data_IF_676522105992
#
_entry.id   IF_676522105992
#
_cell.length_a   1.000
_cell.length_b   1.000
_cell.length_c   1.000
_cell.angle_alpha   90.00
_cell.angle_beta   90.00
_cell.angle_gamma   90.00
#
_symmetry.space_group_name_H-M   'P 1'
#
loop_
_entity.id
_entity.type
_entity.pdbx_description
1 polymer ?
#
# COMPACT_ATOMS: atom_id res chain seq x y z
N UNK A 1 -81.32 -9.56 14.57
CA UNK A 1 -80.14 -8.66 14.74
C UNK A 1 -78.72 -8.65 14.53
N UNK A 2 -78.63 -10.16 15.23
CA UNK A 2 -77.16 -10.14 15.57
C UNK A 2 -75.97 -10.22 14.38
N UNK A 3 -76.23 -10.55 13.28
CA UNK A 3 -75.74 -11.00 12.05
C UNK A 3 -75.21 -9.59 11.08
N UNK A 4 -75.94 -8.71 11.15
CA UNK A 4 -75.73 -7.13 10.70
C UNK A 4 -74.34 -6.84 11.64
N UNK A 5 -74.64 -6.32 12.58
CA UNK A 5 -73.69 -6.06 13.58
C UNK A 5 -72.43 -6.60 13.53
N UNK A 6 -72.53 -7.76 13.37
CA UNK A 6 -70.88 -8.41 13.16
C UNK A 6 -70.70 -8.46 11.54
N UNK A 7 -71.16 -8.31 10.99
CA UNK A 7 -71.16 -8.09 9.53
C UNK A 7 -70.33 -6.18 9.50
N UNK A 8 -71.23 -5.33 9.91
CA UNK A 8 -70.55 -4.20 10.09
C UNK A 8 -69.80 -4.28 10.95
N UNK A 9 -69.04 -4.40 11.92
CA UNK A 9 -67.93 -4.75 12.64
C UNK A 9 -67.36 -5.62 11.96
N UNK A 10 -67.08 -6.47 11.32
CA UNK A 10 -65.87 -7.22 10.36
C UNK A 10 -65.38 -6.24 8.98
N UNK A 11 -65.93 -5.66 8.63
CA UNK A 11 -66.05 -4.63 7.60
C UNK A 11 -65.01 -3.23 8.11
N UNK A 12 -65.72 -2.83 9.49
CA UNK A 12 -64.97 -1.77 9.68
C UNK A 12 -63.19 -2.04 10.41
N UNK A 13 -63.17 -3.27 11.24
CA UNK A 13 -62.38 -3.91 11.49
C UNK A 13 -61.24 -4.44 10.07
N UNK A 14 -61.61 -4.47 9.18
CA UNK A 14 -61.04 -4.60 7.38
C UNK A 14 -60.35 -3.83 7.04
N UNK A 15 -61.35 -2.46 7.27
CA UNK A 15 -61.08 -0.69 6.80
C UNK A 15 -60.10 -0.39 7.71
N UNK A 16 -59.89 -1.02 8.68
CA UNK A 16 -58.57 -0.47 9.55
C UNK A 16 -57.39 -1.09 9.64
N UNK A 17 -57.32 -2.54 9.16
CA UNK A 17 -56.38 -3.56 9.14
C UNK A 17 -55.60 -3.03 7.85
N UNK A 18 -56.32 -2.82 6.67
CA UNK A 18 -55.54 -2.59 5.57
C UNK A 18 -54.74 -1.06 5.71
N UNK A 19 -54.71 -0.13 5.97
CA UNK A 19 -54.12 0.72 6.44
C UNK A 19 -52.84 0.68 7.24
N UNK A 20 -53.14 0.12 8.58
CA UNK A 20 -52.40 -0.79 9.21
C UNK A 20 -51.30 -1.66 8.45
N UNK A 21 -51.67 -2.59 7.87
CA UNK A 21 -50.77 -3.35 7.53
C UNK A 21 -50.15 -3.23 6.04
N UNK A 22 -50.53 -2.29 5.02
CA UNK A 22 -49.91 -1.32 4.51
C UNK A 22 -48.40 -0.15 5.50
N UNK A 23 -48.92 0.13 6.34
CA UNK A 23 -48.11 0.93 6.79
C UNK A 23 -46.71 0.26 7.39
N UNK A 24 -47.46 -1.14 8.21
CA UNK A 24 -45.99 -1.93 8.69
C UNK A 24 -45.48 -2.79 7.37
N UNK A 25 -46.18 -3.15 6.53
CA UNK A 25 -45.55 -3.35 5.19
C UNK A 25 -44.59 -2.11 4.80
N UNK A 26 -44.54 -0.98 4.21
CA UNK A 26 -43.85 0.14 4.07
C UNK A 26 -42.88 0.25 5.03
N UNK A 27 -42.95 0.10 6.34
CA UNK A 27 -41.71 0.69 7.23
C UNK A 27 -41.04 -0.93 7.13
N UNK A 28 -41.30 -2.29 7.04
CA UNK A 28 -40.19 -3.30 6.96
C UNK A 28 -39.74 -3.29 5.73
N UNK A 29 -40.48 -3.52 4.39
CA UNK A 29 -40.00 -2.64 3.34
C UNK A 29 -38.57 -1.68 3.86
N UNK A 30 -38.81 -0.27 4.07
CA UNK A 30 -37.75 0.82 4.64
C UNK A 30 -36.31 0.01 5.23
N UNK A 31 -36.88 -0.99 6.51
CA UNK A 31 -35.79 -1.35 7.03
C UNK A 31 -34.60 -2.31 6.73
N UNK A 32 -36.22 -3.15 5.64
CA UNK A 32 -35.07 -3.99 4.52
C UNK A 32 -33.92 -3.62 4.04
N UNK A 33 -34.36 -2.94 2.85
CA UNK A 33 -34.28 -1.58 1.96
C UNK A 33 -32.30 -1.08 2.45
N UNK A 34 -32.29 -0.74 3.98
CA UNK A 34 -31.32 -0.22 4.73
C UNK A 34 -30.66 -0.82 5.53
N UNK A 35 -30.96 -2.59 6.00
CA UNK A 35 -30.13 -3.84 5.79
C UNK A 35 -29.30 -3.98 4.53
N UNK A 36 -30.26 -4.12 3.51
CA UNK A 36 -29.25 -4.43 2.23
C UNK A 36 -28.08 -3.03 1.80
N UNK A 37 -28.90 -2.11 2.31
CA UNK A 37 -27.23 -0.95 2.12
C UNK A 37 -26.39 -0.81 3.03
N UNK A 38 -26.94 -0.95 4.33
CA UNK A 38 -25.16 -1.26 5.11
C UNK A 38 -24.99 -2.78 4.80
N UNK A 39 -25.13 -4.01 4.30
CA UNK A 39 -24.08 -4.70 3.83
C UNK A 39 -23.20 -4.29 2.97
N UNK A 40 -23.76 -3.52 1.67
CA UNK A 40 -23.60 -3.17 0.71
C UNK A 40 -22.53 -2.10 0.84
N UNK A 41 -22.48 -1.37 1.95
CA UNK A 41 -21.42 -0.22 2.41
C UNK A 41 -20.25 -1.24 2.72
N UNK A 42 -20.62 -2.48 4.03
CA UNK A 42 -19.73 -3.07 4.56
C UNK A 42 -18.87 -3.95 3.65
N UNK A 43 -19.37 -4.27 2.21
CA UNK A 43 -18.25 -5.01 1.27
C UNK A 43 -17.56 -4.41 1.14
N UNK A 44 -18.28 -3.02 0.55
CA UNK A 44 -17.32 -1.86 0.01
C UNK A 44 -15.90 -1.25 0.95
N UNK A 45 -16.75 -1.01 2.39
CA UNK A 45 -15.61 -1.05 3.28
C UNK A 45 -14.15 -2.11 3.53
N UNK A 46 -14.77 -2.89 3.42
CA UNK A 46 -13.62 -4.52 2.97
C UNK A 46 -13.06 -4.29 1.97
N UNK A 47 -13.65 -3.90 0.80
CA UNK A 47 -13.13 -4.09 -0.60
C UNK A 47 -12.10 -2.77 -0.14
N UNK A 48 -12.23 -1.58 -0.10
CA UNK A 48 -11.58 -0.76 -0.15
C UNK A 48 -10.48 -0.69 1.30
N UNK A 49 -10.61 -1.87 2.53
CA UNK A 49 -9.59 -2.01 3.09
C UNK A 49 -8.57 -2.82 2.36
N UNK A 50 -9.30 -3.95 1.68
CA UNK A 50 -8.01 -4.83 0.90
C UNK A 50 -7.24 -3.90 0.14
N UNK A 51 -7.53 -3.05 -1.23
CA UNK A 51 -6.88 -2.03 -1.77
C UNK A 51 -6.25 -1.13 -0.93
N UNK A 52 -6.18 -0.95 0.25
CA UNK A 52 -5.43 0.18 1.20
C UNK A 52 -4.49 -0.93 1.66
N UNK A 53 -4.02 -2.37 1.87
CA UNK A 53 -3.48 -2.75 2.39
C UNK A 53 -2.51 -2.70 1.12
N UNK A 54 -2.72 -2.89 -0.17
CA UNK A 54 -2.02 -3.44 -1.54
C UNK A 54 -1.13 -2.23 -1.55
N UNK A 55 -1.87 -0.85 -1.48
CA UNK A 55 -1.35 0.59 -1.20
C UNK A 55 0.16 0.40 -0.37
N UNK A 56 -0.32 0.19 1.03
CA UNK A 56 1.18 0.50 1.84
C UNK A 56 1.92 -0.69 1.30
N UNK A 57 1.00 -1.93 0.89
CA UNK A 57 2.64 -2.82 0.39
C UNK A 57 3.63 -2.01 -0.55
N UNK A 58 3.03 -1.62 -1.60
CA UNK A 58 3.87 -0.71 -2.56
C UNK A 58 4.56 0.15 -2.09
N UNK A 59 3.44 1.50 -0.96
CA UNK A 59 4.74 2.39 -0.16
C UNK A 59 5.54 1.77 0.21
N UNK A 60 5.68 0.64 0.90
CA UNK A 60 6.95 -0.29 1.65
C UNK A 60 7.72 -0.63 0.26
N UNK A 61 7.52 -1.00 -0.96
CA UNK A 61 8.67 -1.93 -1.90
C UNK A 61 9.00 -0.56 -3.03
N UNK A 62 8.43 1.08 -2.65
CA UNK A 62 8.69 2.25 -3.21
C UNK A 62 9.95 2.93 -2.34
N UNK A 63 9.50 2.63 -1.36
CA UNK A 63 10.55 3.02 -0.07
C UNK A 63 11.68 2.81 -0.31
N UNK A 64 11.67 1.18 0.00
CA UNK A 64 13.19 0.49 -0.42
C UNK A 64 13.53 0.71 -1.64
N UNK A 65 13.14 0.87 -3.00
CA UNK A 65 13.43 1.17 -4.13
C UNK A 65 13.81 2.51 -4.13
N UNK A 66 14.16 3.33 -3.64
CA UNK A 66 14.30 4.83 -3.20
C UNK A 66 15.61 5.01 -2.14
N UNK A 67 15.26 4.24 -1.49
CA UNK A 67 16.62 4.38 -0.51
C UNK A 67 18.04 3.35 -1.26
N UNK A 68 17.46 2.12 -1.88
CA UNK A 68 18.17 1.20 -2.34
C UNK A 68 19.26 2.55 -3.79
N UNK A 69 18.18 2.99 -4.03
CA UNK A 69 19.14 4.03 -5.38
C UNK A 69 19.88 5.40 -4.78
N UNK A 70 19.23 5.72 -3.77
CA UNK A 70 20.34 6.95 -3.02
C UNK A 70 21.89 6.06 -2.62
N UNK A 71 21.40 5.02 -2.45
CA UNK A 71 22.59 3.81 -1.54
C UNK A 71 23.11 4.07 -2.79
N UNK A 72 23.31 3.16 -3.92
CA UNK A 72 23.79 2.81 -5.40
C UNK A 72 24.59 4.43 -5.52
N UNK A 73 23.85 5.30 -5.41
CA UNK A 73 24.30 6.74 -6.11
C UNK A 73 25.25 7.27 -5.06
N UNK A 74 25.61 6.57 -3.93
CA UNK A 74 26.73 7.08 -2.62
C UNK A 74 28.18 6.44 -3.18
N UNK A 75 28.11 5.20 -3.59
CA UNK A 75 28.73 3.77 -3.86
C UNK A 75 29.57 4.41 -5.22
N UNK A 76 29.25 5.31 -6.03
CA UNK A 76 29.72 5.51 -7.25
C UNK A 76 30.93 6.30 -6.95
N UNK A 77 32.19 5.74 -6.47
CA UNK A 77 33.60 6.10 -6.52
C UNK A 77 33.84 7.20 -7.78
N UNK A 78 34.28 8.60 -7.35
CA UNK A 78 34.31 9.05 -8.72
C UNK A 78 35.34 8.81 -9.86
N UNK A 79 36.60 7.65 -8.95
CA UNK A 79 37.74 7.00 -9.43
C UNK A 79 37.25 5.63 -11.11
N UNK A 80 35.93 5.31 -11.01
CA UNK A 80 35.65 4.54 -11.62
C UNK A 80 35.47 5.14 -13.63
N UNK A 81 35.81 6.19 -13.26
CA UNK A 81 36.13 6.94 -15.28
C UNK A 81 37.16 6.65 -15.63
N UNK A 82 37.71 5.45 -15.26
CA UNK A 82 38.55 4.91 -16.33
C UNK A 82 37.65 4.19 -17.48
N UNK A 83 37.56 4.30 -18.48
CA UNK A 83 37.47 4.21 -19.57
C UNK A 83 38.37 3.08 -20.41
N UNK A 84 38.52 1.74 -19.59
CA UNK A 84 39.50 1.17 -19.84
C UNK A 84 39.23 -0.22 -19.56
N UNK A 85 39.12 -0.74 -20.48
CA UNK A 85 38.47 -2.33 -20.77
C UNK A 85 39.04 -3.36 -19.73
N UNK A 86 38.51 -3.49 -18.75
CA UNK A 86 38.38 -4.87 -17.44
C UNK A 86 39.79 -5.58 -17.94
N UNK A 87 39.83 -5.81 -19.13
CA UNK A 87 40.70 -7.09 -19.55
C UNK A 87 42.57 -6.23 -19.57
N UNK A 88 42.55 -5.22 -19.74
CA UNK A 88 44.10 -5.02 -19.92
C UNK A 88 44.46 -4.00 -18.56
N UNK A 89 45.47 -4.61 -17.89
CA UNK A 89 46.40 -3.92 -16.57
C UNK A 89 47.19 -2.75 -16.64
N UNK A 90 47.33 -2.42 -18.03
CA UNK A 90 48.40 -1.27 -18.46
C UNK A 90 47.46 0.08 -19.29
N UNK A 91 47.87 1.18 -18.94
CA UNK A 91 47.44 2.26 -20.39
C UNK A 91 47.99 1.52 -21.90
N UNK A 92 47.65 2.52 -22.37
CA UNK A 92 48.43 2.62 -23.81
C UNK A 92 49.45 3.70 -24.08
N UNK A 93 49.74 3.86 -22.66
CA UNK A 93 51.02 4.52 -22.88
C UNK A 93 52.42 3.70 -21.92
N UNK A 94 51.97 2.69 -21.12
CA UNK A 94 52.76 1.76 -20.45
C UNK A 94 52.66 2.22 -19.24
N UNK A 95 51.37 2.82 -18.62
CA UNK A 95 51.82 2.90 -17.13
C UNK A 95 50.33 1.53 -16.54
N UNK A 96 50.90 1.62 -15.25
CA UNK A 96 50.01 0.06 -15.03
C UNK A 96 49.05 0.79 -14.20
N UNK A 97 47.50 0.21 -14.68
CA UNK A 97 46.66 0.81 -13.91
C UNK A 97 46.61 0.47 -12.07
N UNK A 98 46.47 1.34 -11.74
CA UNK A 98 46.49 0.68 -9.88
C UNK A 98 45.43 -0.41 -9.93
N UNK A 99 45.64 -1.51 -9.36
CA UNK A 99 44.55 -2.27 -9.34
C UNK A 99 44.28 -2.38 -7.34
N UNK A 100 43.22 -2.51 -7.27
CA UNK A 100 42.99 -2.98 -5.75
C UNK A 100 43.82 -3.83 -4.75
N UNK A 101 44.70 -4.47 -5.53
CA UNK A 101 45.59 -5.68 -4.78
C UNK A 101 47.35 -4.91 -4.86
N UNK A 102 47.15 -3.25 -5.43
CA UNK A 102 48.48 -2.61 -5.54
C UNK A 102 48.46 -2.17 -4.23
N UNK A 103 47.59 -1.66 -3.26
CA UNK A 103 46.96 -0.93 -2.12
C UNK A 103 46.71 -1.69 -1.17
N UNK A 104 46.67 -2.91 -1.52
CA UNK A 104 46.81 -4.00 -0.48
C UNK A 104 47.99 -3.98 0.56
N UNK A 105 48.13 -3.60 1.54
CA UNK A 105 49.14 -4.18 2.79
C UNK A 105 49.08 -5.04 3.25
N UNK A 106 50.11 -6.65 2.58
CA UNK A 106 49.83 -7.83 3.40
C UNK A 106 49.82 -8.21 4.83
N UNK A 107 51.18 -7.17 5.21
CA UNK A 107 52.19 -7.22 6.23
C UNK A 107 50.94 -6.41 7.42
N UNK A 108 50.25 -5.31 7.32
CA UNK A 108 49.33 -5.44 8.34
C UNK A 108 47.71 -5.91 8.05
N UNK A 109 47.77 -6.55 7.23
CA UNK A 109 46.55 -7.87 7.69
C UNK A 109 46.81 -8.68 7.84
N UNK A 110 48.21 -9.63 8.21
CA UNK A 110 48.63 -10.47 8.49
C UNK A 110 48.90 -10.14 9.97
N UNK A 111 49.59 -8.65 10.33
CA UNK A 111 49.42 -8.47 12.02
C UNK A 111 47.97 -8.42 12.38
N UNK A 112 47.47 -8.14 11.70
CA UNK A 112 45.33 -7.89 12.03
C UNK A 112 45.34 -9.14 11.88
N UNK A 113 45.41 -10.36 11.44
CA UNK A 113 44.91 -11.62 11.75
C UNK A 113 45.33 -12.81 12.88
N UNK A 114 47.00 -12.03 12.81
CA UNK A 114 47.48 -12.89 14.44
C UNK A 114 47.16 -11.85 15.49
N UNK A 115 46.78 -10.63 15.98
CA UNK A 115 45.75 -10.06 16.69
C UNK A 115 44.55 -10.65 16.94
N UNK A 116 43.86 -11.06 15.71
CA UNK A 116 42.64 -11.49 16.22
C UNK A 116 42.67 -12.93 16.56
N UNK A 117 43.63 -13.86 16.16
CA UNK A 117 43.98 -14.73 16.72
C UNK A 117 44.10 -15.09 17.96
N UNK A 118 44.97 -13.72 18.29
CA UNK A 118 45.38 -13.67 19.96
C UNK A 118 44.62 -13.05 20.86
N UNK A 119 43.56 -12.49 20.19
CA UNK A 119 41.85 -12.92 21.36
C UNK A 119 41.71 -10.85 21.53
N UNK A 120 42.91 -9.96 21.35
CA UNK A 120 43.14 -8.89 21.60
C UNK A 120 42.24 -7.76 21.14
N UNK A 121 41.26 -7.91 20.11
CA UNK A 121 40.49 -7.12 19.47
C UNK A 121 38.92 -7.79 19.60
N UNK A 122 38.45 -8.41 20.63
CA UNK A 122 37.25 -8.73 20.72
C UNK A 122 36.27 -7.36 20.98
N UNK A 123 36.59 -6.28 21.17
CA UNK A 123 35.70 -5.24 21.58
C UNK A 123 35.92 -3.95 20.45
N UNK A 124 36.56 -4.08 19.25
CA UNK A 124 36.12 -3.05 18.24
C UNK A 124 36.07 -3.35 17.25
N UNK A 125 36.30 -4.76 16.60
CA UNK A 125 35.76 -5.08 15.55
C UNK A 125 34.21 -5.27 15.68
N UNK A 126 33.55 -5.22 17.01
CA UNK A 126 31.73 -5.01 16.60
C UNK A 126 31.21 -4.29 16.02
N UNK A 127 32.54 -2.70 15.61
CA UNK A 127 31.66 -2.06 14.44
C UNK A 127 31.18 -1.93 13.07
N UNK A 128 32.36 -3.27 12.94
CA UNK A 128 32.15 -3.11 11.25
C UNK A 128 31.03 -3.99 11.10
N UNK A 129 29.91 -3.07 11.00
CA UNK A 129 28.15 -3.65 10.24
C UNK A 129 28.48 -4.38 9.57
N UNK A 130 28.54 -5.97 9.49
CA UNK A 130 27.72 -6.30 7.85
C UNK A 130 27.15 -5.87 7.48
N UNK A 131 27.63 -4.94 5.94
CA UNK A 131 26.73 -4.46 5.48
C UNK A 131 25.79 -5.81 5.00
N UNK A 132 24.29 -4.87 5.18
CA UNK A 132 23.06 -6.17 4.54
C UNK A 132 23.76 -5.93 3.49
N UNK A 133 23.72 -7.37 2.76
CA UNK A 133 23.60 -7.27 1.61
C UNK A 133 22.01 -6.95 1.09
N UNK A 134 22.42 -5.99 0.43
CA UNK A 134 20.93 -5.10 0.30
C UNK A 134 20.31 -5.90 -1.09
N UNK A 135 19.10 -6.37 -0.43
CA UNK A 135 18.61 -6.95 -1.65
C UNK A 135 17.99 -6.57 -2.59
N UNK A 136 18.74 -6.77 -4.07
CA UNK A 136 17.72 -6.11 -5.06
C UNK A 136 16.42 -6.09 -5.22
N UNK A 137 16.00 -4.61 -5.38
CA UNK A 137 14.46 -4.41 -5.89
C UNK A 137 14.04 -5.16 -6.63
N UNK A 138 12.46 -5.74 -6.13
CA UNK A 138 12.19 -6.99 -7.22
C UNK A 138 11.40 -6.20 -7.76
N UNK A 139 10.72 -4.92 -8.25
CA UNK A 139 10.06 -3.88 -8.81
C UNK A 139 10.86 -3.16 -9.39
N UNK A 140 10.39 -2.90 -10.53
CA UNK A 140 11.16 -1.44 -11.23
C UNK A 140 10.35 -0.01 -11.12
N UNK A 141 10.73 0.82 -11.10
CA UNK A 141 10.13 2.36 -10.78
C UNK A 141 9.11 2.10 -12.03
N UNK A 142 8.83 1.60 -13.19
CA UNK A 142 7.86 2.20 -14.25
C UNK A 142 6.68 0.99 -13.60
N UNK A 143 7.12 -0.31 -13.25
CA UNK A 143 6.09 -1.25 -12.66
C UNK A 143 5.57 -0.77 -11.68
N UNK A 144 6.08 0.11 -10.65
CA UNK A 144 5.52 0.36 -9.35
C UNK A 144 4.68 1.80 -9.79
N UNK A 145 4.59 2.71 -10.55
CA UNK A 145 3.90 3.65 -11.51
C UNK A 145 2.83 3.42 -12.06
N UNK A 146 2.73 1.69 -12.79
CA UNK A 146 1.78 1.32 -13.01
C UNK A 146 0.52 0.86 -12.50
N UNK A 147 1.18 0.21 -11.59
CA UNK A 147 0.46 -0.43 -9.92
C UNK A 147 0.39 0.61 -9.72
N UNK A 148 0.43 2.06 -9.33
CA UNK A 148 0.01 3.12 -8.11
C UNK A 148 -1.06 3.39 -9.12
N UNK A 149 -0.98 3.66 -10.45
CA UNK A 149 -2.32 3.81 -11.50
C UNK A 149 -3.19 3.08 -11.12
N UNK A 150 -3.04 1.64 -10.94
CA UNK A 150 -3.87 0.72 -11.03
C UNK A 150 -4.88 0.80 -10.12
N UNK A 151 -4.52 1.07 -8.85
CA UNK A 151 -4.97 0.90 -6.99
C UNK A 151 -5.74 2.34 -7.57
N UNK A 152 -5.11 3.51 -8.45
CA UNK A 152 -5.87 4.57 -8.14
C UNK A 152 -7.40 4.63 -8.78
N UNK A 153 -7.22 3.96 -10.10
CA UNK A 153 -8.47 3.67 -10.70
C UNK A 153 -9.13 1.94 -9.75
N UNK A 154 -8.98 0.99 -8.93
CA UNK A 154 -9.38 0.48 -7.95
C UNK A 154 -10.74 1.62 -6.96
N UNK A 155 -9.69 2.59 -6.31
CA UNK A 155 -10.42 3.33 -5.45
C UNK A 155 -11.31 4.40 -6.29
N UNK A 156 -11.27 5.08 -7.32
CA UNK A 156 -11.89 5.32 -8.40
C UNK A 156 -13.57 4.57 -8.61
N UNK A 157 -13.39 3.29 -8.89
CA UNK A 157 -14.64 2.37 -9.18
C UNK A 157 -15.11 1.79 -7.29
N UNK A 158 -14.50 2.19 -6.30
CA UNK A 158 -15.10 1.95 -5.41
C UNK A 158 -16.20 3.43 -5.04
N UNK A 159 -15.19 4.12 -5.44
CA UNK A 159 -16.14 5.59 -5.28
C UNK A 159 -17.13 5.49 -6.26
N UNK A 160 -17.46 4.97 -7.23
CA UNK A 160 -18.79 4.96 -8.45
C UNK A 160 -19.58 3.97 -7.79
N UNK A 161 -19.25 2.83 -7.14
CA UNK A 161 -20.19 1.87 -6.59
C UNK A 161 -20.54 2.34 -5.69
N UNK A 162 -20.00 3.51 -4.56
CA UNK A 162 -20.73 3.80 -3.59
C UNK A 162 -21.76 5.37 -4.02
N UNK A 163 -21.53 5.70 -4.97
CA UNK A 163 -22.50 6.63 -5.52
C UNK A 163 -23.89 5.96 -5.62
N UNK A 164 -24.01 4.92 -6.06
CA UNK A 164 -25.11 3.77 -6.89
C UNK A 164 -25.48 3.58 -5.62
N UNK A 165 -24.87 2.89 -4.50
CA UNK A 165 -25.66 2.74 -3.62
C UNK A 165 -26.99 3.81 -2.44
N UNK A 166 -28.09 3.81 -2.56
CA UNK A 166 -29.15 4.34 -1.91
C UNK A 166 -29.42 4.23 -0.48
N UNK A 167 -29.82 4.76 0.39
CA UNK A 167 -30.50 4.62 1.59
C UNK A 167 -30.94 6.19 2.23
N UNK A 168 -31.35 5.81 3.66
CA UNK A 168 -31.39 7.07 4.62
C UNK A 168 -30.21 7.83 4.86
N UNK A 169 -30.44 8.48 6.20
CA UNK A 169 -29.57 9.46 6.38
C UNK A 169 -28.29 8.39 6.85
N UNK A 170 -28.69 7.84 7.76
CA UNK A 170 -27.42 7.22 8.69
C UNK A 170 -26.34 6.28 7.10
N UNK A 171 -27.35 5.64 6.38
CA UNK A 171 -26.37 4.92 5.12
C UNK A 171 -25.90 6.22 4.24
N UNK A 172 -26.03 7.26 4.51
CA UNK A 172 -25.67 8.62 3.42
C UNK A 172 -24.48 8.73 4.42
N UNK A 173 -24.57 9.05 5.67
CA UNK A 173 -23.58 9.54 6.61
C UNK A 173 -22.15 8.37 6.58
N UNK A 174 -22.69 7.13 6.26
CA UNK A 174 -21.77 5.67 6.08
C UNK A 174 -20.81 6.00 4.67
N UNK A 175 -21.60 5.93 4.13
CA UNK A 175 -20.94 6.41 2.84
C UNK A 175 -19.96 7.50 2.75
N UNK A 176 -20.34 8.46 3.77
CA UNK A 176 -19.55 10.05 3.01
C UNK A 176 -18.64 9.32 4.08
N UNK A 177 -18.60 9.11 5.15
CA UNK A 177 -17.43 8.85 5.92
C UNK A 177 -16.70 7.91 4.95
N UNK A 178 -16.84 6.51 4.38
CA UNK A 178 -15.71 5.77 3.43
C UNK A 178 -15.29 6.99 2.07
N UNK A 179 -16.43 7.66 1.31
CA UNK A 179 -16.05 8.76 0.59
C UNK A 179 -14.39 9.56 1.04
N UNK A 180 -14.91 10.14 1.97
CA UNK A 180 -14.36 11.11 3.02
C UNK A 180 -12.67 10.57 2.88
N UNK A 181 -12.35 9.10 3.69
CA UNK A 181 -11.06 8.49 4.11
C UNK A 181 -10.52 8.17 2.53
N UNK A 182 -11.26 7.55 1.62
CA UNK A 182 -10.54 7.50 0.13
C UNK A 182 -10.12 9.01 -0.50
N UNK A 183 -10.79 9.45 0.11
CA UNK A 183 -10.55 11.37 -0.97
C UNK A 183 -9.17 12.02 -0.10
N UNK A 184 -9.27 11.74 0.75
CA UNK A 184 -8.30 12.46 2.03
C UNK A 184 -6.84 11.65 2.22
N UNK A 185 -7.11 10.23 2.19
CA UNK A 185 -6.09 9.73 2.98
C UNK A 185 -5.87 8.78 2.04
N UNK A 186 -6.29 8.34 1.40
CA UNK A 186 -5.87 7.44 -0.40
C UNK A 186 -5.04 7.81 -1.39
N UNK A 187 -6.23 8.86 -1.90
CA UNK A 187 -6.11 9.52 -3.14
C UNK A 187 -4.23 10.46 -2.68
N UNK A 188 -4.20 10.74 -1.46
CA UNK A 188 -2.93 11.58 -0.86
C UNK A 188 -1.59 10.79 -0.64
N UNK A 189 -2.15 9.42 -0.56
CA UNK A 189 -1.16 8.47 -0.44
C UNK A 189 -0.41 8.11 -1.76
N UNK A 190 -1.42 7.75 -2.67
CA UNK A 190 -0.98 7.51 -3.92
C UNK A 190 -0.42 8.96 -4.63
N UNK A 191 -0.57 10.46 -4.60
CA UNK A 191 -0.19 10.97 -5.25
C UNK A 191 1.51 11.25 -4.68
N UNK A 192 1.54 10.99 -2.95
CA UNK A 192 2.93 10.55 -2.73
C UNK A 192 3.85 9.68 -3.34
N UNK A 193 3.34 9.29 -3.30
CA UNK A 193 4.38 7.60 -4.35
C UNK A 193 4.07 8.12 -5.43
N UNK A 194 3.37 8.55 -6.49
CA UNK A 194 3.95 9.12 -7.51
C UNK A 194 4.61 9.82 -7.62
N UNK A 195 4.69 11.04 -6.82
CA UNK A 195 5.94 12.06 -6.92
C UNK A 195 7.29 11.49 -6.26
N UNK A 196 7.08 10.33 -5.42
CA UNK A 196 8.56 9.83 -5.20
C UNK A 196 9.21 8.83 -6.13
N UNK A 197 7.93 8.51 -7.25
CA UNK A 197 8.18 7.82 -8.71
C UNK A 197 9.05 8.27 -9.59
N UNK A 198 8.19 10.36 -9.79
CA UNK A 198 8.52 11.20 -10.64
C UNK A 198 9.77 11.64 -11.00
#
# INVERSE_FOLDING_TARGET
MSSRVWQAAATTAALAAVPLAYWQYQRYSKLNERREATKLLRKVELVATEVSVRLMNLENQVKELVEYEAGEAEEEDPADNSTLNSYYHFDSQGNKLKTKWDSYDVDAELERLEKEERGEEAAVAASAAKKPVRKAPQMTRSKALATSQGIEHEFEAVLSFLDDIRGDDEVKQLRKAIANKITKEYFARIDAIQAMLA
#
